data_IF_167793912220
#
_entry.id   IF_167793912220
#
_cell.length_a   1.000
_cell.length_b   1.000
_cell.length_c   1.000
_cell.angle_alpha   90.00
_cell.angle_beta   90.00
_cell.angle_gamma   90.00
#
_symmetry.space_group_name_H-M   'P 1'
#
loop_
_entity.id
_entity.type
_entity.pdbx_description
1 polymer ?
#
# COMPACT_ATOMS: atom_id res chain seq x y z
N UNK A 1 20.96 11.15 8.79
CA UNK A 1 19.36 11.06 8.90
C UNK A 1 18.65 11.06 7.91
N UNK A 2 17.38 10.30 7.34
CA UNK A 2 17.17 9.74 6.35
C UNK A 2 15.94 11.21 6.45
N UNK A 3 15.75 11.75 5.26
CA UNK A 3 14.05 12.68 5.23
C UNK A 3 13.71 11.79 4.62
N UNK A 4 12.17 11.89 4.91
CA UNK A 4 11.07 11.23 4.51
C UNK A 4 10.49 11.87 2.90
N UNK A 5 10.41 11.40 1.86
CA UNK A 5 10.29 11.62 0.75
C UNK A 5 8.40 11.47 0.48
N UNK A 6 7.95 10.48 0.79
CA UNK A 6 6.20 10.21 0.64
C UNK A 6 6.22 9.82 2.45
N UNK A 7 4.79 10.74 2.09
CA UNK A 7 3.88 10.20 2.85
C UNK A 7 2.93 9.29 3.03
N UNK A 8 2.79 8.82 3.78
CA UNK A 8 2.31 7.38 3.85
C UNK A 8 0.72 7.74 4.63
N UNK A 9 -0.32 7.45 3.66
CA UNK A 9 -1.41 7.34 4.65
C UNK A 9 -2.44 6.69 5.02
N UNK A 10 -2.47 6.13 5.97
CA UNK A 10 -3.97 4.56 6.17
C UNK A 10 -4.38 4.69 6.55
N UNK A 11 -5.55 3.90 5.56
CA UNK A 11 -6.80 3.54 5.87
C UNK A 11 -7.35 3.08 7.01
N UNK A 12 -8.29 3.23 7.30
CA UNK A 12 -9.39 2.69 8.13
C UNK A 12 -9.19 1.00 8.20
N UNK A 13 -9.24 0.40 6.82
CA UNK A 13 -8.99 -0.76 6.78
C UNK A 13 -7.83 -1.72 6.42
N UNK A 14 -6.52 -0.79 6.14
CA UNK A 14 -5.00 -1.08 6.48
C UNK A 14 -4.70 -1.14 7.71
N UNK A 15 -5.25 0.16 8.75
CA UNK A 15 -5.25 -0.23 10.47
C UNK A 15 -5.28 -1.50 10.74
N UNK A 16 -6.91 -1.97 10.18
CA UNK A 16 -7.44 -2.90 10.94
C UNK A 16 -6.83 -4.14 10.37
N UNK A 17 -6.07 -4.54 9.32
CA UNK A 17 -5.21 -5.42 8.82
C UNK A 17 -4.17 -5.85 9.85
N UNK A 18 -3.45 -4.40 9.63
CA UNK A 18 -1.81 -4.32 10.50
C UNK A 18 -2.06 -5.10 12.12
N UNK A 19 -3.32 -4.07 12.88
CA UNK A 19 -3.33 -4.61 14.18
C UNK A 19 -3.54 -5.96 14.22
N UNK A 20 -4.07 -6.72 13.31
CA UNK A 20 -3.98 -8.20 13.74
C UNK A 20 -2.78 -9.07 13.22
N UNK A 21 -1.79 -8.54 12.73
CA UNK A 21 -0.23 -8.94 12.60
C UNK A 21 -0.02 -9.37 13.52
N UNK A 22 1.07 -10.21 13.40
CA UNK A 22 2.33 -10.74 14.46
C UNK A 22 3.05 -9.89 14.47
N UNK A 23 4.02 -9.78 15.65
CA UNK A 23 4.92 -8.67 15.84
C UNK A 23 6.17 -8.89 14.93
N UNK A 24 6.30 -10.32 14.52
CA UNK A 24 6.81 -10.31 13.38
C UNK A 24 6.96 -9.47 12.08
N UNK A 25 5.29 -9.80 11.40
CA UNK A 25 4.96 -9.71 10.41
C UNK A 25 5.16 -8.38 10.63
N UNK A 26 4.33 -7.28 11.81
CA UNK A 26 4.55 -6.01 11.49
C UNK A 26 5.75 -4.99 11.80
N UNK A 27 6.80 -5.93 11.55
CA UNK A 27 8.28 -5.69 11.83
C UNK A 27 9.04 -5.57 10.52
N UNK A 28 8.59 -6.70 9.66
CA UNK A 28 8.35 -6.62 8.13
C UNK A 28 8.08 -5.48 7.76
N UNK A 29 6.48 -4.67 7.79
CA UNK A 29 5.71 -3.80 7.13
C UNK A 29 6.53 -2.71 7.55
N UNK A 30 6.83 -2.37 8.59
CA UNK A 30 7.20 -1.36 8.95
C UNK A 30 8.83 -1.17 8.20
N UNK A 31 9.33 -2.13 8.20
CA UNK A 31 10.94 -1.91 7.48
C UNK A 31 10.12 -1.55 5.79
N UNK A 32 9.56 -2.16 5.03
CA UNK A 32 8.66 -1.82 4.39
C UNK A 32 8.36 -0.31 3.74
N UNK A 33 7.69 0.27 4.79
CA UNK A 33 6.95 1.17 5.06
C UNK A 33 7.91 2.09 5.32
N UNK A 34 9.09 2.23 5.40
CA UNK A 34 10.16 2.82 5.75
C UNK A 34 11.08 3.16 4.47
N UNK A 35 11.08 2.12 3.99
CA UNK A 35 11.96 1.99 2.71
C UNK A 35 10.71 2.68 1.66
N UNK A 36 9.55 2.70 1.51
CA UNK A 36 9.02 3.83 0.54
C UNK A 36 8.72 4.99 1.11
N UNK A 37 8.76 5.42 2.55
CA UNK A 37 8.74 7.14 2.59
C UNK A 37 10.14 7.67 2.17
N UNK A 38 11.49 7.15 2.72
CA UNK A 38 12.58 7.73 3.05
C UNK A 38 13.12 7.36 1.44
N UNK A 39 13.48 6.06 0.50
CA UNK A 39 13.95 6.28 -0.78
C UNK A 39 13.30 6.59 -2.36
N UNK A 40 13.61 7.24 -3.09
CA UNK A 40 13.41 7.87 -3.82
C UNK A 40 12.90 6.53 -4.61
N UNK A 41 14.00 5.55 -5.21
CA UNK A 41 13.96 4.79 -5.98
C UNK A 41 13.12 3.31 -4.66
N UNK A 42 12.49 2.70 -5.32
CA UNK A 42 11.99 1.33 -4.11
C UNK A 42 11.82 0.08 -5.91
N UNK A 43 12.52 -0.81 -5.18
CA UNK A 43 12.36 -1.93 -6.17
C UNK A 43 11.39 -2.76 -5.91
N UNK A 44 11.13 -3.27 -7.44
CA UNK A 44 10.06 -3.62 -7.48
C UNK A 44 9.63 -5.12 -6.56
N UNK A 45 11.06 -5.20 -6.04
CA UNK A 45 10.80 -6.54 -4.57
C UNK A 45 9.67 -5.81 -3.86
N UNK A 46 9.20 -4.40 -3.72
CA UNK A 46 8.92 -4.02 -2.51
C UNK A 46 7.92 -3.31 -2.94
N UNK A 47 7.41 -2.95 -4.11
CA UNK A 47 6.75 -1.92 -4.60
C UNK A 47 6.20 -1.91 -5.97
N UNK A 48 5.32 -2.74 -6.60
CA UNK A 48 4.68 -2.99 -8.41
C UNK A 48 3.67 -2.56 -8.66
N UNK A 49 3.71 -1.48 -10.14
CA UNK A 49 2.82 -1.86 -10.48
C UNK A 49 1.76 -2.50 -10.76
N UNK A 50 0.38 -2.43 -10.54
CA UNK A 50 -0.65 -3.42 -10.51
C UNK A 50 -1.03 -3.31 -12.68
N UNK A 51 -0.98 -3.83 -13.30
CA UNK A 51 -0.84 -3.72 -14.57
C UNK A 51 -2.60 -3.60 -15.39
N UNK A 52 -2.96 -2.64 -15.88
CA UNK A 52 -4.43 -2.05 -15.92
C UNK A 52 -5.19 -1.55 -15.29
N UNK A 53 -4.63 -0.89 -14.48
CA UNK A 53 -5.04 -0.06 -12.88
C UNK A 53 -4.02 0.93 -12.91
N UNK A 54 -4.42 1.79 -12.31
CA UNK A 54 -3.85 2.72 -10.93
C UNK A 54 -3.21 2.82 -10.03
N UNK A 55 -3.35 1.70 -9.62
CA UNK A 55 -2.78 0.88 -8.27
C UNK A 55 -1.50 0.12 -8.35
N UNK A 56 -0.73 0.49 -7.18
CA UNK A 56 0.49 -0.18 -6.96
C UNK A 56 0.00 -0.95 -6.18
N UNK A 57 0.76 -2.39 -5.55
CA UNK A 57 0.85 -3.39 -4.47
C UNK A 57 2.27 -2.64 -4.14
N UNK A 58 2.26 -2.97 -2.52
CA UNK A 58 2.99 -3.02 -1.25
C UNK A 58 3.55 -4.36 -1.48
N UNK A 59 4.82 -5.09 -1.28
CA UNK A 59 4.83 -6.60 -1.30
C UNK A 59 5.83 -6.66 0.16
N UNK A 60 5.29 -7.65 0.54
CA UNK A 60 5.84 -7.76 2.24
C UNK A 60 6.04 -9.51 2.02
N UNK A 61 7.47 -10.07 1.90
CA UNK A 61 7.52 -11.73 2.31
C UNK A 61 8.05 -11.95 3.15
N UNK A 62 7.91 -12.28 4.26
CA UNK A 62 8.49 -13.19 5.29
C UNK A 62 8.57 -14.74 5.31
N UNK A 63 9.04 -15.56 5.44
CA UNK A 63 8.75 -16.87 5.49
C UNK A 63 8.11 -17.36 4.13
N UNK A 64 7.87 -17.83 4.39
CA UNK A 64 6.91 -18.32 2.77
C UNK A 64 5.48 -17.56 2.85
N UNK A 65 5.56 -16.97 3.54
CA UNK A 65 3.78 -15.79 3.31
C UNK A 65 4.33 -14.50 2.92
N UNK A 66 3.60 -14.68 1.51
CA UNK A 66 3.42 -13.63 0.58
C UNK A 66 2.16 -12.48 1.35
N UNK A 67 2.50 -11.26 2.07
CA UNK A 67 1.64 -10.09 1.72
C UNK A 67 1.49 -8.80 0.98
N UNK A 68 0.42 -8.96 0.67
CA UNK A 68 0.47 -7.73 -0.34
C UNK A 68 -0.63 -6.41 0.34
N UNK A 69 -0.42 -5.28 0.11
CA UNK A 69 -1.33 -3.91 0.02
C UNK A 69 -1.21 -3.43 -1.19
N UNK A 70 -3.14 -3.43 -2.03
CA UNK A 70 -3.34 -1.96 -2.43
C UNK A 70 -2.82 -0.81 -1.97
N UNK A 71 -1.99 -0.15 -2.90
CA UNK A 71 -1.75 1.39 -2.77
C UNK A 71 -2.23 2.46 -3.20
N UNK A 72 -2.38 3.05 -3.22
CA UNK A 72 -2.15 4.46 -4.46
C UNK A 72 -1.58 5.64 -4.70
N UNK A 73 -1.15 6.45 -5.48
CA UNK A 73 -0.39 7.21 -5.60
C UNK A 73 -1.09 8.33 -5.54
N UNK A 74 -1.62 9.32 -4.83
CA UNK A 74 -2.62 10.72 -4.68
C UNK A 74 -1.96 11.83 -5.89
N UNK A 75 -0.70 12.19 -5.64
CA UNK A 75 -0.19 13.45 -6.26
C UNK A 75 1.06 13.48 -7.07
N UNK A 76 0.92 12.20 -7.81
CA UNK A 76 1.95 12.57 -9.07
C UNK A 76 1.46 11.38 -10.28
N UNK A 77 2.15 11.66 -11.28
CA UNK A 77 2.06 10.51 -12.38
C UNK A 77 2.21 8.73 -12.11
N UNK A 78 2.76 8.56 -11.34
CA UNK A 78 3.11 7.48 -10.96
C UNK A 78 3.86 7.68 -9.18
N UNK A 79 4.31 5.77 -8.53
CA UNK A 79 4.48 6.43 -7.29
C UNK A 79 5.87 7.13 -6.90
N UNK A 80 6.81 6.81 -8.13
CA UNK A 80 8.76 7.35 -8.02
C UNK A 80 8.01 8.98 -7.68
N UNK A 81 7.49 9.97 -8.16
CA UNK A 81 6.78 10.92 -8.38
C UNK A 81 6.17 11.85 -7.32
N UNK A 82 5.09 10.29 -6.81
CA UNK A 82 4.49 11.04 -5.75
C UNK A 82 4.74 11.03 -3.94
N UNK A 83 4.39 11.72 -3.55
CA UNK A 83 4.72 12.72 -2.37
C UNK A 83 4.15 12.12 -0.96
N UNK A 84 2.72 11.67 -2.05
CA UNK A 84 1.28 10.75 -0.83
C UNK A 84 0.82 9.70 -1.39
N UNK A 85 1.13 8.78 -0.87
CA UNK A 85 0.21 7.21 -0.64
C UNK A 85 -0.41 7.39 0.05
N UNK A 86 -1.46 6.76 -0.39
CA UNK A 86 -2.58 6.10 0.42
C UNK A 86 -2.64 4.38 0.01
N UNK A 87 -2.64 3.91 1.67
CA UNK A 87 -2.86 1.98 2.24
C UNK A 87 -4.06 1.96 2.31
N UNK A 88 -4.72 0.76 1.23
CA UNK A 88 -5.44 0.62 0.56
C UNK A 88 -6.00 -1.05 1.47
N UNK A 89 -6.32 -1.83 0.86
CA UNK A 89 -6.91 -3.12 1.46
C UNK A 89 -5.84 -3.70 0.90
N UNK A 90 -5.67 -4.92 1.99
CA UNK A 90 -4.18 -6.00 2.47
C UNK A 90 -5.08 -7.50 2.33
N UNK A 91 -3.93 -8.21 1.77
CA UNK A 91 -4.10 -9.97 2.25
C UNK A 91 -3.08 -10.81 1.90
N UNK A 92 -3.26 -11.67 2.31
CA UNK A 92 -2.12 -12.51 2.57
C UNK A 92 -2.66 -13.87 0.97
N UNK A 93 -1.54 -13.35 -0.12
CA UNK A 93 -1.75 -14.03 -1.25
C UNK A 93 -1.34 -15.31 -1.08
N UNK A 94 -2.32 -16.08 -2.02
CA UNK A 94 -2.98 -17.57 -1.51
C UNK A 94 -2.64 -17.93 -3.67
N UNK A 95 -3.56 -17.20 -4.23
CA UNK A 95 -3.49 -17.41 -5.54
C UNK A 95 -3.83 -15.93 -6.33
N UNK A 96 -3.87 -15.93 -7.96
CA UNK A 96 -3.74 -14.70 -8.74
C UNK A 96 -5.67 -14.20 -8.55
N UNK A 97 -6.47 -14.92 -8.53
CA UNK A 97 -7.94 -14.53 -8.51
C UNK A 97 -7.97 -13.56 -7.40
N UNK A 98 -7.44 -13.67 -6.57
CA UNK A 98 -7.52 -12.67 -5.32
C UNK A 98 -7.16 -11.55 -6.10
N UNK A 99 -6.61 -10.88 -7.03
CA UNK A 99 -5.96 -9.73 -6.98
C UNK A 99 -7.83 -8.70 -7.53
N UNK A 100 -7.98 -9.59 -8.08
CA UNK A 100 -9.06 -9.23 -8.90
C UNK A 100 -9.98 -8.51 -7.93
N UNK A 101 -10.65 -9.59 -7.37
CA UNK A 101 -11.23 -9.02 -5.55
C UNK A 101 -10.85 -7.99 -5.18
N UNK A 102 -9.22 -8.16 -4.79
CA UNK A 102 -8.87 -6.92 -3.93
C UNK A 102 -8.81 -5.56 -4.29
N UNK A 103 -8.19 -5.36 -5.48
CA UNK A 103 -8.78 -4.00 -6.48
C UNK A 103 -10.08 -3.25 -6.71
N UNK A 104 -11.25 -4.60 -6.54
CA UNK A 104 -12.25 -4.01 -6.66
C UNK A 104 -12.44 -3.56 -5.32
N UNK A 105 -12.10 -4.00 -4.00
CA UNK A 105 -12.49 -3.67 -2.92
C UNK A 105 -11.46 -2.51 -2.74
N UNK A 106 -9.98 -2.77 -2.74
CA UNK A 106 -9.79 -1.15 -2.71
C UNK A 106 -10.25 -0.09 -3.43
N UNK A 107 -10.65 0.32 -4.51
CA UNK A 107 -11.22 1.00 -5.08
C UNK A 107 -12.46 1.58 -4.64
N UNK A 108 -13.06 0.37 -3.98
CA UNK A 108 -13.97 1.34 -3.12
C UNK A 108 -13.75 1.85 -1.95
N UNK A 109 -12.51 1.12 -1.18
CA UNK A 109 -12.31 2.13 -0.25
C UNK A 109 -11.58 3.60 -0.46
N UNK A 110 -10.80 3.93 -1.53
CA UNK A 110 -10.56 4.65 -1.96
C UNK A 110 -11.70 5.43 -2.32
N UNK A 111 -12.62 5.42 -2.92
CA UNK A 111 -13.56 5.91 -3.21
C UNK A 111 -14.30 6.63 -1.72
N UNK A 112 -14.37 5.56 -1.05
CA UNK A 112 -14.52 6.67 0.80
C UNK A 112 -14.12 6.78 1.26
N UNK A 113 -12.32 6.75 1.24
CA UNK A 113 -11.70 7.59 1.83
C UNK A 113 -11.40 9.31 1.39
N UNK A 114 -11.71 9.29 -0.05
CA UNK A 114 -11.63 10.78 -1.06
C UNK A 114 -12.61 11.49 -0.77
N UNK A 115 -14.12 10.87 -0.33
CA UNK A 115 -15.18 11.44 0.16
C UNK A 115 -15.10 11.95 1.59
N UNK A 116 -14.61 11.47 2.53
CA UNK A 116 -14.62 11.94 3.82
C UNK A 116 -13.29 13.32 4.04
N UNK A 117 -11.85 12.71 3.18
CA UNK A 117 -10.97 13.53 3.47
C UNK A 117 -10.37 14.69 2.15
N UNK A 118 -11.17 14.27 1.08
CA UNK A 118 -10.64 15.43 -0.03
C UNK A 118 -11.90 15.81 -0.42
N UNK A 119 -13.41 15.08 -0.84
CA UNK A 119 -14.46 16.33 -1.38
C UNK A 119 -15.49 16.58 -0.41
N UNK A 120 -15.28 16.37 0.87
CA UNK A 120 -16.06 17.09 1.94
C UNK A 120 -15.51 18.37 2.43
N UNK A 121 -15.18 18.71 1.65
CA UNK A 121 -14.32 20.52 1.96
C UNK A 121 -15.33 21.54 0.84
#
# INVERSE_FOLDING_TARGET
METERRLLIPTEEFNDFYERLSDRVKSKYDYVMSIMATQYVVSEKFVKHLEGTDFYEMRVSISSNEYRTVIFAIDGDNFMSSKRIVLLGSFLKKDTKQYKIEINKSSQILDKWRKIYVEDK
#
